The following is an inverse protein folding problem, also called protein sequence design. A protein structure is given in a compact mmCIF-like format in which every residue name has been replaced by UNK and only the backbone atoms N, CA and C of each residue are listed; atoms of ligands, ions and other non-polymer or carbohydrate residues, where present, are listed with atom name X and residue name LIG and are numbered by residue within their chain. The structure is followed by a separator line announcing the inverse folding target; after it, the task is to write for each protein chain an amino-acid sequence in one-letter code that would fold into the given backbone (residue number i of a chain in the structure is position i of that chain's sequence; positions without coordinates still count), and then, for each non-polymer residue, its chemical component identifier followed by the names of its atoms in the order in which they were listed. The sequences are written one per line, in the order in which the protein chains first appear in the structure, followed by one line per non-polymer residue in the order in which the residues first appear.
data_IF_220517997962
#
_entry.id   IF_220517997962
#
_cell.length_a   1.000
_cell.length_b   1.000
_cell.length_c   1.000
_cell.angle_alpha   90.00
_cell.angle_beta   90.00
_cell.angle_gamma   90.00
#
_symmetry.space_group_name_H-M   'P 1'
#
loop_
_entity.id
_entity.type
_entity.pdbx_description
1 polymer ?
#
# COMPACT_ATOMS: atom_id res chain seq x y z
N UNK A 1 22.64 -11.53 -16.37
CA UNK A 1 22.11 -12.22 -14.91
C UNK A 1 20.54 -12.80 -15.12
N UNK A 2 20.19 -13.91 -14.77
CA UNK A 2 18.95 -14.04 -14.77
C UNK A 2 18.23 -13.41 -13.29
N UNK A 3 16.71 -12.45 -13.67
CA UNK A 3 16.19 -12.09 -12.67
C UNK A 3 15.82 -12.49 -11.43
N UNK A 4 16.06 -13.82 -11.00
CA UNK A 4 16.37 -14.32 -9.57
C UNK A 4 17.44 -14.45 -8.83
N UNK A 5 18.52 -14.02 -9.97
CA UNK A 5 20.01 -13.94 -8.93
C UNK A 5 19.90 -12.67 -8.97
N UNK A 6 19.11 -11.65 -9.74
CA UNK A 6 19.19 -10.34 -9.40
C UNK A 6 18.46 -9.66 -7.90
N UNK A 7 17.35 -10.36 -7.70
CA UNK A 7 16.29 -10.18 -6.57
C UNK A 7 17.15 -11.13 -5.53
N UNK A 8 18.06 -11.97 -5.27
CA UNK A 8 18.32 -12.69 -4.58
C UNK A 8 19.71 -11.99 -3.48
N UNK A 9 20.65 -11.22 -4.47
CA UNK A 9 21.27 -9.81 -4.38
C UNK A 9 20.97 -8.86 -3.83
N UNK A 10 19.75 -8.50 -3.82
CA UNK A 10 18.82 -7.31 -3.24
C UNK A 10 18.33 -8.18 -1.86
N UNK A 11 18.14 -9.27 -1.71
CA UNK A 11 17.26 -9.72 -0.53
C UNK A 11 18.51 -9.77 0.32
N UNK A 12 19.67 -10.51 -0.14
CA UNK A 12 20.98 -10.98 1.09
C UNK A 12 21.64 -9.58 1.35
N UNK A 13 21.96 -8.45 0.51
CA UNK A 13 22.01 -6.97 1.18
C UNK A 13 21.12 -6.66 1.99
N UNK A 14 20.02 -6.39 1.83
CA UNK A 14 19.22 -5.93 2.68
C UNK A 14 19.05 -6.72 4.31
N UNK A 15 19.21 -8.54 3.72
CA UNK A 15 19.72 -8.95 5.60
C UNK A 15 20.40 -9.00 6.27
N UNK A 16 21.82 -8.07 5.51
CA UNK A 16 22.82 -8.11 6.25
C UNK A 16 22.97 -6.86 7.12
N UNK A 17 22.05 -6.18 6.80
CA UNK A 17 22.38 -4.91 7.75
C UNK A 17 21.50 -4.70 8.88
N UNK A 18 21.92 -3.77 10.02
CA UNK A 18 21.55 -3.50 11.28
C UNK A 18 20.14 -2.95 11.17
N UNK A 19 19.34 -3.49 11.85
CA UNK A 19 18.04 -3.56 12.08
C UNK A 19 17.24 -2.62 13.45
N UNK A 20 16.78 -2.12 12.90
CA UNK A 20 15.68 -1.26 14.14
C UNK A 20 14.22 -1.65 13.70
N UNK A 21 13.17 -2.01 14.59
CA UNK A 21 12.04 -1.75 14.89
C UNK A 21 11.03 -0.94 15.49
N UNK A 22 9.91 -0.74 14.70
CA UNK A 22 9.13 0.36 15.16
C UNK A 22 7.44 -0.07 14.97
N UNK A 23 6.47 0.66 15.86
CA UNK A 23 4.82 0.16 15.24
C UNK A 23 5.20 0.87 14.43
N UNK A 24 4.14 0.70 13.57
CA UNK A 24 3.37 2.09 12.66
C UNK A 24 2.36 2.33 13.08
N UNK A 25 1.33 3.62 13.03
CA UNK A 25 0.01 4.11 13.35
C UNK A 25 -0.86 3.64 12.37
N UNK A 26 -2.22 3.39 12.86
CA UNK A 26 -2.98 3.45 12.00
C UNK A 26 -4.12 4.72 11.72
N UNK A 27 -4.18 5.21 10.95
CA UNK A 27 -5.69 6.39 10.42
C UNK A 27 -7.31 5.86 9.92
N UNK A 28 -7.88 5.98 10.12
CA UNK A 28 -8.94 5.86 9.52
C UNK A 28 -9.45 6.53 8.74
N UNK A 29 -9.32 6.41 7.73
CA UNK A 29 -10.00 7.45 6.14
C UNK A 29 -11.06 7.62 6.21
N UNK A 30 -11.64 8.94 6.32
CA UNK A 30 -13.44 9.25 5.92
C UNK A 30 -13.33 10.28 4.64
N UNK A 31 -13.57 9.94 3.14
CA UNK A 31 -13.39 11.15 2.83
C UNK A 31 -14.61 11.84 2.05
N UNK A 32 -14.91 13.13 2.51
CA UNK A 32 -15.77 13.66 1.58
C UNK A 32 -16.11 13.62 0.05
N UNK A 33 -16.62 12.23 -0.24
CA UNK A 33 -16.96 11.81 -1.53
C UNK A 33 -17.87 13.11 -2.43
N UNK A 34 -18.03 14.11 -1.86
CA UNK A 34 -18.71 15.48 -2.47
C UNK A 34 -18.22 16.77 -3.11
N UNK A 35 -16.75 16.51 -2.18
CA UNK A 35 -15.89 17.44 -2.36
C UNK A 35 -14.64 16.81 -3.26
N UNK A 36 -14.45 16.07 -3.11
CA UNK A 36 -12.90 15.29 -3.13
C UNK A 36 -13.17 14.61 -5.10
N UNK A 37 -12.78 14.81 -6.28
CA UNK A 37 -12.68 14.08 -7.19
C UNK A 37 -11.93 12.92 -7.56
N UNK A 38 -10.74 13.17 -6.19
CA UNK A 38 -9.55 12.30 -5.97
C UNK A 38 -9.17 11.80 -5.04
N UNK A 39 -8.95 10.34 -4.51
CA UNK A 39 -8.97 9.94 -3.06
C UNK A 39 -7.42 9.89 -2.67
N UNK A 40 -7.29 9.92 -1.35
CA UNK A 40 -5.60 9.76 -0.74
C UNK A 40 -5.12 8.57 -0.86
N UNK A 41 -6.94 7.42 -0.72
CA UNK A 41 -6.41 5.97 -0.75
C UNK A 41 -7.86 5.88 -0.83
N UNK A 42 -7.44 4.24 -1.96
CA UNK A 42 -8.39 3.73 -2.42
C UNK A 42 -9.73 2.89 -1.60
N UNK A 43 -10.70 2.56 -1.77
CA UNK A 43 -11.62 1.53 -0.75
C UNK A 43 -10.92 0.56 -0.68
N UNK A 44 -11.44 -0.34 0.34
CA UNK A 44 -11.14 -1.62 0.63
C UNK A 44 -9.31 -1.93 0.31
N UNK A 45 -8.79 -1.02 0.71
CA UNK A 45 -7.25 -0.86 0.96
C UNK A 45 -7.12 -0.16 2.51
N UNK A 46 -5.62 -0.60 2.95
CA UNK A 46 -4.68 -0.33 3.93
C UNK A 46 -3.52 0.51 3.05
N UNK A 47 -3.46 1.51 2.99
CA UNK A 47 -2.24 2.66 2.22
C UNK A 47 -1.25 3.02 2.98
N UNK A 48 0.05 1.90 3.16
CA UNK A 48 1.30 3.17 3.67
C UNK A 48 1.78 4.44 3.07
N UNK A 49 1.85 5.44 3.58
CA UNK A 49 2.71 6.36 3.78
C UNK A 49 3.49 6.32 4.52
N UNK A 50 5.31 6.69 3.56
CA UNK A 50 6.26 6.55 4.32
C UNK A 50 7.18 8.08 3.55
N UNK A 51 8.32 8.73 4.82
CA UNK A 51 8.94 9.61 3.92
C UNK A 51 9.92 9.31 5.14
N UNK A 52 11.25 10.40 4.22
CA UNK A 52 12.28 10.69 5.58
C UNK A 52 11.75 11.47 6.65
N UNK A 53 12.40 11.25 8.01
CA UNK A 53 11.59 11.54 8.63
C UNK A 53 11.80 13.59 9.34
N UNK A 54 10.34 14.12 9.04
CA UNK A 54 10.39 15.52 8.69
C UNK A 54 9.90 15.76 7.79
N UNK A 55 9.80 15.05 6.49
CA UNK A 55 9.46 15.37 5.33
C UNK A 55 7.64 16.15 5.72
N UNK A 56 7.91 17.41 5.16
CA UNK A 56 6.68 18.37 5.12
C UNK A 56 5.27 17.66 4.49
N UNK A 57 5.64 16.79 3.03
CA UNK A 57 4.19 16.57 2.90
C UNK A 57 3.66 15.51 3.45
N UNK A 58 4.27 14.59 4.32
CA UNK A 58 3.97 13.48 4.93
C UNK A 58 3.21 14.14 6.31
N UNK A 59 4.06 15.13 6.71
CA UNK A 59 3.42 15.84 7.76
C UNK A 59 1.59 16.50 7.21
N UNK A 60 1.87 17.06 6.32
CA UNK A 60 0.29 17.70 5.52
C UNK A 60 -0.61 16.95 5.49
N UNK A 61 -0.16 15.37 4.82
CA UNK A 61 -1.15 13.85 4.78
C UNK A 61 -1.45 13.97 6.10
N UNK A 62 -0.52 13.69 6.90
CA UNK A 62 -1.06 13.25 8.69
C UNK A 62 -2.10 14.47 9.38
N UNK A 63 -1.64 15.73 9.08
CA UNK A 63 -2.54 16.68 9.60
C UNK A 63 -3.94 16.93 8.88
N UNK A 64 -4.33 16.58 7.46
CA UNK A 64 -5.51 16.29 6.84
C UNK A 64 -6.27 15.27 7.31
N UNK A 65 -5.65 14.06 7.87
CA UNK A 65 -6.41 12.72 8.09
C UNK A 65 -6.54 13.09 9.33
N UNK A 66 -6.27 13.72 10.33
CA UNK A 66 -6.11 14.07 11.87
C UNK A 66 -7.14 14.81 12.15
N UNK A 67 -7.26 15.95 12.03
CA UNK A 67 -6.99 17.18 11.84
C UNK A 67 -8.21 17.80 11.22
N UNK A 68 -8.10 17.60 10.18
CA UNK A 68 -9.01 18.27 9.12
C UNK A 68 -8.22 19.22 7.92
N UNK A 69 -6.68 19.82 8.61
CA UNK A 69 -6.62 20.85 7.98
C UNK A 69 -6.22 20.25 6.65
N UNK A 70 -6.26 21.79 5.85
CA UNK A 70 -6.13 21.94 4.26
C UNK A 70 -7.03 20.91 3.34
N UNK A 71 -6.72 20.70 1.94
CA UNK A 71 -8.01 20.13 1.33
C UNK A 71 -7.00 18.96 0.72
N UNK A 72 -7.74 18.19 0.40
CA UNK A 72 -7.89 16.55 -0.02
C UNK A 72 -6.89 16.96 -1.37
N UNK A 73 -7.65 17.38 -2.31
CA UNK A 73 -7.28 17.73 -3.56
C UNK A 73 -6.07 18.33 -3.54
N UNK A 74 -5.48 18.91 -3.22
CA UNK A 74 -4.26 19.88 -2.85
C UNK A 74 -3.39 18.91 -2.48
N UNK A 75 -3.67 18.15 -1.43
CA UNK A 75 -2.41 17.10 -0.94
C UNK A 75 -2.08 15.99 -1.86
N UNK A 76 -3.16 15.76 -2.57
CA UNK A 76 -3.70 14.60 -3.43
C UNK A 76 -2.09 15.53 -5.04
N UNK A 77 -2.62 16.19 -5.44
CA UNK A 77 -2.14 16.74 -6.42
C UNK A 77 -0.59 17.36 -5.96
N UNK A 78 -0.09 17.14 -4.79
CA UNK A 78 1.04 17.33 -4.08
C UNK A 78 1.78 16.11 -4.55
N UNK A 79 1.38 15.24 -3.79
CA UNK A 79 1.72 13.69 -3.81
C UNK A 79 1.57 12.97 -5.25
N UNK A 80 0.90 13.36 -6.11
CA UNK A 80 1.05 12.55 -7.33
C UNK A 80 2.61 13.28 -8.62
N UNK A 81 2.18 14.93 -8.37
CA UNK A 81 3.28 15.94 -9.07
C UNK A 81 4.85 15.77 -8.91
N UNK A 82 5.39 14.62 -7.51
CA UNK A 82 7.00 14.78 -7.11
C UNK A 82 7.07 13.57 -8.15
N UNK A 83 5.60 12.63 -8.56
CA UNK A 83 6.20 11.19 -9.68
C UNK A 83 6.58 11.69 -11.09
N UNK A 84 6.10 13.03 -11.72
CA UNK A 84 5.99 13.62 -12.97
C UNK A 84 7.31 13.20 -13.72
N UNK A 85 8.26 13.06 -12.97
CA UNK A 85 9.98 13.28 -13.93
C UNK A 85 10.48 12.35 -13.57
N UNK A 86 9.55 10.74 -12.41
CA UNK A 86 10.14 9.42 -12.73
C UNK A 86 9.75 9.23 -14.39
N UNK A 87 11.40 8.50 -14.20
CA UNK A 87 11.55 7.50 -15.71
C UNK A 87 11.73 6.15 -15.35
N UNK A 88 10.75 5.29 -15.83
CA UNK A 88 11.21 3.63 -16.07
C UNK A 88 12.52 3.42 -15.54
N UNK A 89 13.10 2.43 -15.19
CA UNK A 89 14.61 1.96 -14.98
C UNK A 89 14.47 0.27 -15.26
N UNK A 90 15.95 -0.36 -15.35
CA UNK A 90 16.36 -1.31 -15.23
C UNK A 90 15.89 -1.78 -14.07
N UNK A 91 15.72 -3.64 -14.23
CA UNK A 91 16.01 -4.17 -13.01
C UNK A 91 17.41 -4.20 -12.33
N UNK A 92 18.04 -4.05 -12.94
CA UNK A 92 19.79 -3.88 -12.53
C UNK A 92 20.34 -2.56 -11.71
N UNK A 93 19.57 -1.75 -12.72
CA UNK A 93 19.82 -0.68 -12.45
C UNK A 93 18.92 0.14 -11.08
N UNK A 94 17.75 -0.98 -10.50
CA UNK A 94 17.14 -0.74 -9.35
C UNK A 94 17.79 -1.96 -8.40
N UNK A 95 18.29 -2.86 -8.71
CA UNK A 95 19.26 -3.15 -7.45
C UNK A 95 20.62 -2.24 -6.95
N UNK A 96 21.41 -2.00 -7.67
CA UNK A 96 22.39 -0.50 -8.13
C UNK A 96 21.73 0.41 -7.35
N UNK A 97 21.10 0.74 -7.03
CA UNK A 97 20.16 1.74 -6.68
C UNK A 97 19.88 1.65 -5.19
N UNK A 98 19.65 0.55 -5.09
CA UNK A 98 18.82 -0.06 -3.71
C UNK A 98 20.32 -0.34 -2.90
N UNK A 99 21.41 -0.74 -3.49
CA UNK A 99 22.85 -1.19 -2.57
C UNK A 99 23.22 0.49 -2.30
N UNK A 100 23.02 0.97 -2.91
CA UNK A 100 23.52 2.92 -2.81
C UNK A 100 22.93 3.75 -1.50
N UNK A 101 21.53 3.10 -1.44
CA UNK A 101 20.70 3.71 -0.36
C UNK A 101 21.26 3.53 1.14
N UNK A 102 21.65 4.15 2.30
CA UNK A 102 21.86 3.98 3.37
C UNK A 102 21.12 3.40 4.10
N UNK A 103 19.48 3.53 3.69
CA UNK A 103 18.51 3.21 4.45
C UNK A 103 17.77 2.02 4.32
N UNK A 104 16.92 1.32 3.92
CA UNK A 104 16.16 0.39 3.43
C UNK A 104 15.10 -0.01 4.83
N UNK A 105 13.43 -0.44 4.27
CA UNK A 105 12.37 -0.42 4.83
C UNK A 105 11.81 -1.81 4.16
N UNK A 106 11.38 -2.50 5.44
CA UNK A 106 10.19 -3.30 5.40
C UNK A 106 8.97 -3.33 6.16
N UNK A 107 8.04 -3.45 6.20
CA UNK A 107 6.59 -3.71 6.59
C UNK A 107 6.25 -4.84 6.54
N UNK A 108 5.92 -5.38 8.10
CA UNK A 108 5.34 -6.26 8.22
C UNK A 108 4.05 -6.29 9.19
N UNK A 109 3.21 -7.19 8.85
CA UNK A 109 1.91 -7.32 9.29
C UNK A 109 1.16 -8.77 10.47
N UNK A 110 0.95 -9.14 11.30
CA UNK A 110 0.93 -10.74 12.06
C UNK A 110 2.13 -11.48 11.49
N UNK A 111 2.89 -11.04 11.51
CA UNK A 111 3.90 -12.13 10.77
C UNK A 111 4.56 -12.27 9.62
N UNK A 112 3.33 -11.50 8.77
CA UNK A 112 3.64 -11.66 7.13
C UNK A 112 4.22 -10.44 6.66
N UNK A 113 5.54 -10.42 5.65
CA UNK A 113 5.89 -9.28 5.16
C UNK A 113 5.32 -8.60 4.07
N UNK A 114 4.66 -7.64 4.21
CA UNK A 114 3.97 -6.69 3.18
C UNK A 114 4.61 -5.99 2.04
N UNK A 115 5.93 -5.56 2.09
CA UNK A 115 6.82 -4.89 1.90
C UNK A 115 8.46 -5.37 2.26
N UNK A 116 9.08 -5.52 1.34
CA UNK A 116 10.52 -5.98 1.90
C UNK A 116 11.82 -4.67 1.50
N UNK A 117 12.56 -5.11 1.28
CA UNK A 117 13.82 -4.10 0.64
C UNK A 117 13.36 -2.44 0.33
N UNK A 118 12.41 -1.95 0.42
CA UNK A 118 11.92 -0.67 -0.17
C UNK A 118 12.87 0.37 0.52
N UNK A 119 13.10 1.70 -0.58
CA UNK A 119 13.68 2.83 -0.11
C UNK A 119 12.99 4.06 -1.11
N UNK A 120 13.43 5.00 -0.41
CA UNK A 120 12.88 6.28 -0.79
C UNK A 120 13.93 7.35 -1.76
N UNK A 121 13.58 7.03 -3.33
CA UNK A 121 14.30 7.62 -4.29
C UNK A 121 14.84 9.36 -3.66
N UNK A 122 15.73 10.27 -4.02
CA UNK A 122 15.96 11.29 -3.48
C UNK A 122 15.38 12.24 -4.10
N UNK A 123 14.54 12.40 -5.27
CA UNK A 123 13.35 13.30 -5.97
C UNK A 123 11.92 12.71 -5.55
N UNK A 124 11.72 12.09 -4.38
CA UNK A 124 10.79 11.53 -4.08
C UNK A 124 10.57 11.96 -2.45
N UNK A 125 9.49 12.42 -1.91
CA UNK A 125 8.93 13.06 -1.20
C UNK A 125 8.76 12.03 -0.66
N UNK A 126 7.22 11.53 -0.40
CA UNK A 126 6.33 10.92 0.12
C UNK A 126 6.03 9.23 -1.07
N UNK A 127 6.55 8.18 -0.31
CA UNK A 127 5.99 6.97 -0.85
C UNK A 127 4.29 6.50 -0.56
N UNK A 128 3.43 5.82 -1.48
CA UNK A 128 2.64 5.14 -1.08
C UNK A 128 2.96 4.31 -0.95
N UNK A 129 2.11 2.51 -0.62
CA UNK A 129 2.20 1.21 -0.78
C UNK A 129 0.64 1.36 -0.43
N UNK A 130 0.01 0.68 -1.37
CA UNK A 130 -1.38 -0.23 -1.08
C UNK A 130 -1.55 -1.78 -1.11
N UNK A 131 -1.92 -2.10 0.33
CA UNK A 131 -2.61 -3.35 0.40
C UNK A 131 -3.92 -3.52 0.47
N UNK A 132 -4.51 -4.51 -0.30
CA UNK A 132 -5.57 -4.83 -0.13
C UNK A 132 -6.46 -5.28 1.50
N UNK A 133 -7.36 -4.83 1.48
CA UNK A 133 -8.02 -4.74 2.93
C UNK A 133 -9.05 -5.52 3.16
N UNK A 134 -9.82 -6.22 3.48
CA UNK A 134 -11.42 -6.72 3.57
C UNK A 134 -12.45 -6.00 4.40
N UNK A 135 -12.02 -5.44 5.30
CA UNK A 135 -13.10 -4.46 6.18
C UNK A 135 -12.83 -5.78 7.73
N UNK A 136 -12.41 -6.22 8.06
CA UNK A 136 -12.20 -7.08 8.88
C UNK A 136 -11.07 -6.26 9.81
N UNK A 137 -11.46 -7.06 11.35
CA UNK A 137 -11.04 -6.33 12.30
C UNK A 137 -9.12 -5.65 12.09
N UNK A 138 -8.56 -5.23 12.48
CA UNK A 138 -6.73 -5.01 12.16
C UNK A 138 -6.54 -5.09 13.52
N UNK A 139 -5.68 -5.83 14.27
CA UNK A 139 -4.43 -5.68 15.06
C UNK A 139 -3.12 -4.56 14.82
N UNK A 140 -3.68 -3.74 15.64
CA UNK A 140 -3.11 -2.05 15.85
C UNK A 140 -1.91 -2.53 15.78
N UNK A 141 -1.48 -3.24 16.79
CA UNK A 141 0.43 -3.50 17.21
C UNK A 141 0.83 -4.04 16.11
N UNK A 142 0.06 -4.75 15.20
CA UNK A 142 0.37 -5.50 14.46
C UNK A 142 1.36 -4.89 12.96
N UNK A 143 1.22 -3.77 12.81
CA UNK A 143 2.19 -2.90 11.95
C UNK A 143 3.21 -3.16 12.53
N UNK A 144 4.35 -3.30 11.88
CA UNK A 144 5.73 -2.88 12.28
C UNK A 144 6.60 -2.20 11.34
N UNK A 145 7.07 -1.66 11.22
CA UNK A 145 8.74 -1.00 10.23
C UNK A 145 9.52 -1.79 10.90
N UNK A 146 10.69 -1.70 9.98
CA UNK A 146 11.49 -2.61 9.96
C UNK A 146 12.63 -1.80 8.92
N UNK A 147 14.15 -0.90 9.64
CA UNK A 147 14.33 -0.44 9.22
C UNK A 147 15.95 -0.92 9.14
N UNK A 148 16.50 -1.24 7.81
CA UNK A 148 17.63 -1.75 7.42
C UNK A 148 18.57 -0.65 7.37
N UNK A 149 20.02 -0.47 8.14
CA UNK A 149 20.82 0.42 8.06
C UNK A 149 21.76 -0.28 7.53
N UNK A 150 22.91 0.87 6.45
CA UNK A 150 23.89 0.92 6.20
C UNK A 150 25.13 0.68 7.56
N UNK A 151 26.17 0.23 7.78
CA UNK A 151 26.87 0.33 8.39
C UNK A 151 27.88 1.79 8.79
N UNK A 152 27.49 2.60 7.72
CA UNK A 152 28.05 3.71 7.44
C UNK A 152 26.96 5.24 7.94
N UNK A 153 25.84 4.77 8.17
CA UNK A 153 24.84 5.68 8.27
C UNK A 153 23.70 5.41 9.19
N UNK A 154 23.55 5.78 10.88
CA UNK A 154 22.64 5.15 11.84
C UNK A 154 21.62 6.30 11.91
N UNK A 155 21.91 7.66 11.30
CA UNK A 155 21.38 8.89 11.79
C UNK A 155 20.07 9.29 10.42
N UNK A 156 19.75 8.45 9.45
CA UNK A 156 18.80 8.72 8.60
C UNK A 156 17.45 8.06 9.22
N UNK A 157 15.94 8.87 9.96
CA UNK A 157 15.22 7.56 10.19
C UNK A 157 14.10 7.98 8.97
N UNK A 158 13.50 6.70 8.96
CA UNK A 158 11.79 7.38 7.80
C UNK A 158 10.67 7.08 9.20
N UNK A 159 9.73 7.62 8.41
CA UNK A 159 8.73 7.95 9.19
C UNK A 159 7.77 7.48 8.50
N UNK A 160 6.15 6.66 9.21
CA UNK A 160 4.98 6.34 8.13
C UNK A 160 4.13 5.72 9.11
N UNK A 161 2.71 5.75 8.82
CA UNK A 161 1.40 5.78 9.23
C UNK A 161 0.91 4.75 7.79
N UNK A 162 0.00 4.04 8.26
CA UNK A 162 -1.22 3.23 7.82
C UNK A 162 -2.50 4.22 7.41
N UNK A 163 -3.11 4.50 6.27
CA UNK A 163 -4.66 4.40 6.47
C UNK A 163 -5.51 3.56 5.88
N UNK A 164 -6.37 3.31 6.72
CA UNK A 164 -7.40 2.26 6.08
C UNK A 164 -8.60 3.13 5.47
N UNK A 165 -8.91 2.74 4.39
CA UNK A 165 -10.32 2.88 3.75
C UNK A 165 -11.05 1.88 3.64
N UNK A 166 -12.15 1.49 4.68
CA UNK A 166 -12.52 0.56 4.63
C UNK A 166 -13.68 0.16 3.30
N UNK A 167 -13.68 -1.13 2.63
CA UNK A 167 -14.82 -1.62 1.74
C UNK A 167 -15.86 -1.10 2.09
N UNK A 168 -16.86 -1.25 1.35
CA UNK A 168 -18.50 -1.64 1.21
C UNK A 168 -19.03 -2.50 1.73
N UNK A 169 -19.42 -3.54 2.63
CA UNK A 169 -19.60 -4.60 3.06
C UNK A 169 -21.00 -4.88 2.69
N UNK A 170 -21.69 -5.78 2.85
CA UNK A 170 -22.67 -6.35 2.99
C UNK A 170 -23.27 -6.82 4.70
N UNK A 171 -23.91 -6.70 4.71
CA UNK A 171 -24.46 -7.18 6.23
C UNK A 171 -23.56 -8.48 6.51
N UNK A 172 -24.11 -9.31 5.44
CA UNK A 172 -23.40 -10.59 5.87
C UNK A 172 -21.64 -10.80 6.03
N UNK A 173 -21.17 -9.98 5.25
CA UNK A 173 -19.51 -9.83 5.17
C UNK A 173 -19.10 -9.57 6.17
N UNK A 174 -19.99 -8.22 6.60
CA UNK A 174 -19.60 -7.60 7.82
C UNK A 174 -19.93 -8.49 9.11
N UNK A 175 -20.95 -9.65 9.51
CA UNK A 175 -21.03 -10.48 10.08
C UNK A 175 -20.27 -11.47 10.29
N UNK A 176 -19.63 -11.90 8.88
CA UNK A 176 -18.97 -13.00 8.87
C UNK A 176 -17.41 -12.68 9.46
N UNK A 177 -16.74 -11.42 9.16
CA UNK A 177 -15.86 -10.74 9.17
C UNK A 177 -15.31 -10.27 10.84
N UNK A 178 -16.48 -10.38 11.61
CA UNK A 178 -16.54 -10.18 12.90
C UNK A 178 -16.21 -11.12 14.17
N UNK A 179 -16.65 -12.23 13.21
CA UNK A 179 -16.02 -13.91 13.77
C UNK A 179 -14.95 -14.04 13.99
N UNK A 180 -14.32 -13.71 13.09
CA UNK A 180 -12.92 -14.04 12.57
C UNK A 180 -12.03 -14.07 13.97
N UNK A 181 -11.78 -14.55 14.40
CA UNK A 181 -10.63 -14.97 15.65
C UNK A 181 -9.56 -13.72 16.14
N UNK A 182 -9.00 -13.17 16.54
CA UNK A 182 -7.83 -12.52 17.02
C UNK A 182 -6.77 -12.88 16.50
N UNK A 183 -6.43 -13.90 16.52
CA UNK A 183 -5.03 -14.82 16.27
C UNK A 183 -5.46 -15.16 14.48
N UNK A 184 -6.16 -14.66 13.41
CA UNK A 184 -5.95 -14.76 12.56
C UNK A 184 -6.52 -13.08 11.78
N UNK A 185 -6.34 -11.93 12.21
CA UNK A 185 -6.18 -10.83 11.74
C UNK A 185 -5.37 -10.66 10.47
N UNK A 186 -4.63 -11.34 10.66
CA UNK A 186 -3.43 -11.26 9.32
C UNK A 186 -4.52 -12.00 8.33
N UNK A 187 -5.38 -12.36 8.38
CA UNK A 187 -5.99 -12.90 7.41
C UNK A 187 -6.93 -11.51 6.56
N UNK A 188 -7.22 -10.35 7.19
CA UNK A 188 -7.63 -9.28 6.93
C UNK A 188 -6.66 -7.94 5.82
N UNK A 189 -5.49 -8.75 5.61
CA UNK A 189 -4.53 -7.83 5.16
C UNK A 189 -3.84 -8.64 4.18
N UNK A 190 -3.80 -8.74 2.81
CA UNK A 190 -3.14 -9.07 1.51
C UNK A 190 -1.77 -8.13 0.95
N UNK A 191 -1.32 -8.93 0.68
CA UNK A 191 0.39 -8.35 0.48
C UNK A 191 -0.05 -8.27 -1.13
N UNK A 192 0.59 -6.90 -1.74
CA UNK A 192 0.69 -6.03 -2.88
C UNK A 192 1.09 -7.29 -3.60
N UNK A 193 0.68 -7.91 -4.76
CA UNK A 193 1.00 -9.33 -5.49
C UNK A 193 2.48 -8.19 -6.41
N UNK A 194 2.40 -6.63 -6.36
CA UNK A 194 3.83 -6.05 -6.95
C UNK A 194 4.45 -5.95 -6.07
N UNK A 195 4.35 -6.08 -4.92
CA UNK A 195 5.22 -5.51 -3.61
C UNK A 195 6.91 -6.08 -3.90
N UNK A 196 7.30 -6.87 -4.47
CA UNK A 196 8.74 -7.03 -4.66
C UNK A 196 9.55 -6.21 -6.16
N UNK A 197 8.12 -6.24 -6.93
CA UNK A 197 8.92 -5.49 -7.79
C UNK A 197 8.72 -4.10 -7.65
N UNK A 198 7.29 -3.21 -6.99
CA UNK A 198 7.98 -2.13 -6.47
C UNK A 198 8.65 -1.95 -5.48
N UNK A 199 9.22 -2.37 -4.64
CA UNK A 199 10.29 -2.43 -3.81
C UNK A 199 11.62 -1.83 -4.36
N UNK A 200 11.77 -3.07 -5.84
CA UNK A 200 13.32 -2.07 -6.80
C UNK A 200 12.76 -1.40 -7.64
N UNK A 201 11.70 -1.30 -7.84
CA UNK A 201 10.50 -0.13 -8.75
C UNK A 201 10.00 0.81 -8.30
N UNK A 202 10.82 1.20 -7.51
CA UNK A 202 10.28 2.50 -7.03
C UNK A 202 10.76 3.53 -8.04
N UNK A 203 10.87 2.98 -9.19
CA UNK A 203 11.07 4.14 -10.15
C UNK A 203 10.28 3.70 -11.21
N UNK A 204 10.30 2.10 -11.91
CA UNK A 204 8.93 2.08 -12.60
C UNK A 204 7.22 2.16 -12.30
N UNK A 205 7.12 2.39 -11.21
CA UNK A 205 5.51 2.04 -10.30
C UNK A 205 5.09 3.41 -10.52
N UNK A 206 6.06 4.83 -10.65
CA UNK A 206 5.23 6.18 -10.82
C UNK A 206 4.20 6.20 -11.23
N UNK A 207 4.01 5.87 -12.42
CA UNK A 207 2.92 5.13 -12.95
C UNK A 207 1.87 4.37 -12.25
N UNK A 208 2.20 3.72 -11.26
CA UNK A 208 0.97 2.70 -10.87
C UNK A 208 0.33 3.61 -9.42
N UNK A 209 1.28 4.22 -8.74
CA UNK A 209 0.42 5.17 -7.70
C UNK A 209 -0.22 6.90 -8.65
N UNK A 210 0.21 7.42 -9.44
CA UNK A 210 -0.35 8.19 -10.01
C UNK A 210 -1.68 8.34 -11.02
N UNK A 211 -1.74 6.36 -12.09
CA UNK A 211 -2.99 6.36 -12.83
C UNK A 211 -3.96 5.99 -12.06
N UNK A 212 -3.71 5.18 -10.01
CA UNK A 212 -4.94 4.63 -9.48
C UNK A 212 -5.65 6.00 -8.90
N UNK A 213 -4.67 6.83 -8.88
CA UNK A 213 -5.03 8.30 -8.36
C UNK A 213 -5.84 9.55 -9.48
N UNK A 214 -5.06 9.36 -10.49
CA UNK A 214 -4.96 10.43 -11.60
C UNK A 214 -6.47 9.65 -12.73
N UNK A 215 -6.67 8.40 -12.68
CA UNK A 215 -7.40 8.30 -13.67
C UNK A 215 -8.39 7.58 -13.23
N UNK A 216 -9.59 7.91 -12.57
CA UNK A 216 -11.54 7.89 -12.86
C UNK A 216 -11.44 7.84 -14.63
N UNK A 217 -11.47 7.11 -15.19
CA UNK A 217 -11.78 7.41 -16.80
C UNK A 217 -10.89 8.22 -17.53
N UNK A 218 -9.88 7.93 -18.58
CA UNK A 218 -9.15 8.67 -19.48
C UNK A 218 -8.47 8.03 -20.19
N UNK A 219 -8.97 6.85 -20.65
CA UNK A 219 -9.11 6.47 -21.82
C UNK A 219 -9.88 6.42 -23.26
N UNK A 220 -9.93 7.34 -23.64
CA UNK A 220 -11.04 7.68 -25.07
C UNK A 220 -11.42 6.41 -25.87
N UNK A 221 -10.26 5.44 -26.22
CA UNK A 221 -9.64 4.45 -27.11
C UNK A 221 -9.38 3.13 -26.30
N UNK A 222 -9.57 3.02 -25.31
CA UNK A 222 -9.41 1.55 -24.54
C UNK A 222 -10.85 1.51 -24.16
N UNK A 223 -12.28 0.97 -24.88
CA UNK A 223 -13.44 0.79 -24.75
C UNK A 223 -12.80 -0.47 -24.13
N UNK A 224 -12.84 -0.74 -23.03
CA UNK A 224 -13.45 -1.90 -21.98
C UNK A 224 -14.83 -1.73 -22.05
N UNK A 225 -15.36 -2.84 -22.83
CA UNK A 225 -17.17 -2.77 -23.02
C UNK A 225 -17.81 -2.61 -21.84
N UNK A 226 -18.72 -1.18 -21.92
CA UNK A 226 -20.03 -1.27 -20.69
C UNK A 226 -20.15 -1.99 -20.50
N UNK A 227 -19.76 -3.07 -19.28
CA UNK A 227 -20.06 -2.96 -18.23
C UNK A 227 -20.16 -2.11 -16.96
N UNK A 228 -21.06 -1.28 -16.38
CA UNK A 228 -20.81 -0.89 -15.39
C UNK A 228 -20.75 -1.03 -14.08
N UNK A 229 -19.43 -1.94 -14.19
CA UNK A 229 -18.57 -2.56 -12.73
C UNK A 229 -18.41 -1.68 -11.91
N UNK A 230 -18.99 -1.27 -10.94
CA UNK A 230 -18.63 -0.70 -9.84
C UNK A 230 -18.25 -1.67 -9.20
N UNK A 231 -16.07 -1.72 -9.16
CA UNK A 231 -15.79 -2.90 -8.71
C UNK A 231 -16.15 -2.83 -6.92
N UNK A 232 -16.40 -1.57 -6.67
CA UNK A 232 -16.87 -1.67 -4.84
C UNK A 232 -17.82 -2.49 -4.55
N UNK A 233 -18.93 -2.67 -5.40
CA UNK A 233 -19.94 -3.54 -5.46
C UNK A 233 -20.12 -4.69 -5.45
N UNK A 234 -18.70 -5.72 -5.88
CA UNK A 234 -18.37 -7.13 -5.72
C UNK A 234 -18.27 -7.60 -4.37
N UNK A 235 -19.41 -8.63 -4.10
CA UNK A 235 -19.75 -8.99 -2.60
C UNK A 235 -19.97 -10.62 -2.62
N UNK A 236 -19.53 -11.28 -2.14
CA UNK A 236 -19.86 -13.19 -1.56
C UNK A 236 -20.72 -13.33 -1.76
N UNK A 237 -21.60 -13.91 -2.60
CA UNK A 237 -23.25 -14.37 -2.20
C UNK A 237 -23.50 -15.05 -1.05
N UNK A 238 -24.90 -14.54 -0.31
CA UNK A 238 -25.13 -14.87 1.10
C UNK A 238 -25.10 -16.73 1.10
N UNK A 239 -25.58 -17.33 0.01
CA UNK A 239 -25.68 -18.47 0.01
C UNK A 239 -23.73 -19.43 -0.04
N UNK A 240 -23.07 -18.43 -0.69
CA UNK A 240 -21.58 -18.89 -0.31
C UNK A 240 -20.72 -18.41 0.49
N UNK A 241 -21.28 -17.90 1.54
CA UNK A 241 -20.98 -17.06 2.72
C UNK A 241 -21.74 -18.27 3.87
N UNK A 242 -22.65 -18.96 3.71
CA UNK A 242 -23.24 -19.79 4.68
C UNK A 242 -22.51 -21.44 4.66
N UNK A 243 -21.62 -21.79 3.59
CA UNK A 243 -21.48 -22.93 3.20
C UNK A 243 -19.93 -22.87 3.36
N UNK A 244 -18.68 -21.91 3.68
CA UNK A 244 -17.99 -21.81 4.33
C UNK A 244 -17.36 -21.42 5.38
N UNK A 245 -15.75 -21.97 5.68
CA UNK A 245 -16.11 -20.82 6.97
C UNK A 245 -15.80 -19.85 7.17
N UNK A 246 -15.26 -18.84 8.53
CA UNK A 246 -15.33 -17.94 8.59
C UNK A 246 -13.68 -16.76 7.70
N UNK A 247 -12.58 -17.90 8.30
CA UNK A 247 -11.02 -17.87 7.46
C UNK A 247 -11.19 -17.82 6.06
N UNK A 248 -12.18 -18.89 5.53
CA UNK A 248 -12.69 -18.88 3.89
C UNK A 248 -13.00 -17.96 3.44
N UNK A 249 -13.97 -17.53 3.90
CA UNK A 249 -14.87 -16.23 3.95
C UNK A 249 -13.88 -14.88 3.81
N UNK A 250 -13.03 -14.65 4.80
CA UNK A 250 -12.30 -13.83 5.00
C UNK A 250 -11.18 -13.26 3.92
N UNK A 251 -10.78 -14.68 3.13
CA UNK A 251 -9.67 -15.32 2.17
C UNK A 251 -10.12 -14.87 0.69
N UNK A 252 -11.96 -15.18 0.36
CA UNK A 252 -11.93 -14.88 -0.70
C UNK A 252 -12.18 -13.28 -0.82
N UNK A 253 -13.28 -12.65 0.34
CA UNK A 253 -13.34 -11.01 0.03
C UNK A 253 -12.18 -10.34 -0.23
N UNK A 254 -10.58 -10.53 0.43
CA UNK A 254 -9.06 -10.05 0.39
C UNK A 254 -9.11 -10.43 -0.86
N UNK A 255 -9.19 -11.53 -1.91
CA UNK A 255 -9.09 -12.02 -3.07
C UNK A 255 -9.68 -11.40 -3.96
N UNK A 256 -10.94 -10.74 -3.74
CA UNK A 256 -11.76 -10.22 -4.68
C UNK A 256 -11.23 -8.24 -4.39
N UNK A 257 -11.10 -8.46 -3.35
CA UNK A 257 -10.10 -6.45 -3.08
C UNK A 257 -8.85 -6.85 -3.68
N UNK A 258 -7.72 -7.94 -3.64
CA UNK A 258 -6.50 -8.28 -4.50
C UNK A 258 -6.44 -7.95 -6.27
N UNK A 259 -7.64 -8.32 -6.45
CA UNK A 259 -7.93 -8.05 -8.06
C UNK A 259 -8.16 -6.93 -8.17
N UNK A 260 -8.93 -6.37 -7.79
CA UNK A 260 -9.43 -4.79 -8.11
C UNK A 260 -7.78 -3.83 -8.21
N UNK A 261 -7.03 -4.27 -6.73
CA UNK A 261 -5.58 -3.68 -7.09
C UNK A 261 -4.52 -4.04 -8.55
N UNK A 262 -4.55 -5.56 -9.03
CA UNK A 262 -4.10 -5.82 -9.95
C UNK A 262 -4.68 -5.35 -11.56
N UNK A 263 -6.33 -4.61 -11.68
CA UNK A 263 -6.49 -4.43 -12.75
C UNK A 263 -7.12 -2.78 -12.74
N UNK A 264 -6.68 -2.68 -12.28
CA UNK A 264 -6.58 -1.04 -11.97
C UNK A 264 -5.01 -0.44 -12.79
N UNK A 265 -3.46 -1.02 -12.51
CA UNK A 265 -2.54 -0.89 -12.96
C UNK A 265 -1.62 -2.17 -13.80
#
# INVERSE_FOLDING_TARGET
METLELLRLATIETESRALKSSSIEILNYKPDIKKSKILLTQQGTATLFMAKKGEPLLDEIYKYLKLGVGTEQTIVEKFIKQFSDIKEIALEEAVLLQKKQNLLASVRYGGKTLLEGFFIPEKIKVVGASFPYNGGGILEEGFKLIQHYSKENLKEELQCFIVLHEPNLTKAEADILKQLPENQFELNIGTNPKGFATALIAIAAAVSLATGICCPHRNEDFVIPNYAFDPYEVHLPDAVLKQISVSAAASEILKIRRNFLVHKY
#
